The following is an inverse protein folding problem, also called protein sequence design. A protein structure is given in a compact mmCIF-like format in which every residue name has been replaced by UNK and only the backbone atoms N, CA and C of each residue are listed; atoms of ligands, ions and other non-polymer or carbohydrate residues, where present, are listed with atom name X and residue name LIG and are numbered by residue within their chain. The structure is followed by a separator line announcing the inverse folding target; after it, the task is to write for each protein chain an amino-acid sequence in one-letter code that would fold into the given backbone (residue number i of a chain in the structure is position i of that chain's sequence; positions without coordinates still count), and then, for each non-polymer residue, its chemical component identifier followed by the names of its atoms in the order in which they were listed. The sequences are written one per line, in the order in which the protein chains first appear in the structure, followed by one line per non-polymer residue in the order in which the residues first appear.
data_IF_255607948348
#
_entry.id   IF_255607948348
#
_cell.length_a   1.000
_cell.length_b   1.000
_cell.length_c   1.000
_cell.angle_alpha   90.00
_cell.angle_beta   90.00
_cell.angle_gamma   90.00
#
_symmetry.space_group_name_H-M   'P 1'
#
loop_
_entity.id
_entity.type
_entity.pdbx_description
1 polymer ?
#
# COMPACT_ATOMS: atom_id res chain seq x y z
N UNK A 1 -7.57 -14.38 -11.16
CA UNK A 1 -7.56 -13.93 -9.87
C UNK A 1 -8.78 -13.07 -9.73
N UNK A 2 -9.37 -12.99 -8.60
CA UNK A 2 -10.48 -11.99 -8.53
C UNK A 2 -9.54 -10.86 -7.64
N UNK A 3 -10.40 -9.40 -8.36
CA UNK A 3 -9.63 -8.40 -7.74
C UNK A 3 -10.17 -8.44 -6.06
N UNK A 4 -9.12 -7.45 -5.56
CA UNK A 4 -10.16 -7.02 -3.76
C UNK A 4 -10.97 -6.07 -4.36
N UNK A 5 -11.41 -6.28 -3.03
CA UNK A 5 -12.71 -5.29 -2.93
C UNK A 5 -12.16 -4.21 -2.35
N UNK A 6 -13.05 -2.65 -2.66
CA UNK A 6 -12.58 -1.83 -1.62
C UNK A 6 -11.99 -1.38 -0.45
N UNK A 7 -13.12 -2.17 0.23
CA UNK A 7 -12.54 -2.35 1.64
C UNK A 7 -11.36 -2.91 2.41
N UNK A 8 -10.76 -4.12 1.41
CA UNK A 8 -9.62 -4.75 1.55
C UNK A 8 -8.60 -3.94 1.03
N UNK A 9 -8.92 -3.19 -0.02
CA UNK A 9 -7.80 -2.11 -0.46
C UNK A 9 -7.41 -1.22 0.30
N UNK A 10 -8.44 -0.50 0.86
CA UNK A 10 -8.38 0.59 2.31
C UNK A 10 -7.79 0.05 3.10
N UNK A 11 -7.78 -1.28 3.83
CA UNK A 11 -7.07 -1.70 4.89
C UNK A 11 -5.79 -1.88 4.09
N UNK A 12 -5.19 -2.79 2.88
CA UNK A 12 -4.12 -2.85 2.55
C UNK A 12 -3.22 -1.48 2.69
N UNK A 13 -3.43 -0.34 2.16
CA UNK A 13 -3.13 0.86 1.82
C UNK A 13 -2.62 1.40 2.88
N UNK A 14 -4.12 1.63 4.29
CA UNK A 14 -3.77 1.96 5.13
C UNK A 14 -2.68 1.53 6.23
N UNK A 15 -2.91 -0.07 6.04
CA UNK A 15 -1.65 -0.74 6.96
C UNK A 15 -0.25 -0.25 6.54
N UNK A 16 -0.10 0.20 5.41
CA UNK A 16 1.35 0.82 5.24
C UNK A 16 1.41 2.43 5.57
N UNK A 17 0.29 3.22 6.18
CA UNK A 17 0.48 4.43 7.36
C UNK A 17 0.37 3.94 8.67
N UNK A 18 0.58 2.84 9.07
CA UNK A 18 0.28 2.08 10.39
C UNK A 18 -1.21 1.95 10.97
N UNK A 19 -1.91 1.48 10.33
CA UNK A 19 -3.29 1.00 10.66
C UNK A 19 -3.42 -0.52 10.97
N UNK A 20 -3.45 -1.06 12.25
CA UNK A 20 -3.67 -2.05 12.69
C UNK A 20 -4.33 -2.76 12.22
N UNK A 21 -5.89 -2.61 12.17
CA UNK A 21 -6.78 -3.26 11.69
C UNK A 21 -7.52 -4.34 13.29
N UNK A 22 -7.59 -3.90 13.97
CA UNK A 22 -8.22 -4.77 15.52
C UNK A 22 -9.27 -4.67 15.34
N UNK A 23 -9.99 -5.77 15.88
CA UNK A 23 -11.46 -5.65 16.14
C UNK A 23 -12.47 -4.65 16.16
N UNK A 24 -11.72 -3.82 16.86
CA UNK A 24 -12.32 -2.36 17.63
C UNK A 24 -11.48 -1.06 16.92
N UNK A 25 -10.58 -1.38 16.20
CA UNK A 25 -10.29 -0.21 15.66
C UNK A 25 -11.21 1.13 14.99
N UNK A 26 -12.07 0.97 14.30
CA UNK A 26 -12.89 1.23 13.59
C UNK A 26 -12.76 1.28 11.97
N UNK A 27 -13.13 2.37 10.76
CA UNK A 27 -12.46 2.14 9.97
C UNK A 27 -11.24 3.12 9.75
N UNK A 28 -9.95 3.14 8.79
CA UNK A 28 -8.81 3.52 9.38
C UNK A 28 -9.13 5.34 9.17
N UNK A 29 -8.67 6.35 9.89
CA UNK A 29 -8.73 8.13 9.62
C UNK A 29 -7.65 8.50 8.63
N UNK A 30 -8.14 9.72 8.37
CA UNK A 30 -7.33 10.28 6.72
C UNK A 30 -5.62 10.11 7.50
N UNK A 31 -5.47 10.17 8.77
CA UNK A 31 -4.37 10.46 9.16
C UNK A 31 -3.54 8.86 8.29
N UNK A 32 -3.60 7.48 8.43
CA UNK A 32 -3.33 6.69 8.59
C UNK A 32 -3.06 6.30 6.45
N UNK A 33 -4.35 7.03 6.01
CA UNK A 33 -4.83 6.87 4.75
C UNK A 33 -3.34 8.12 3.49
N UNK A 34 -3.39 8.89 4.43
CA UNK A 34 -2.54 9.57 3.81
C UNK A 34 -1.21 9.34 3.79
N UNK A 35 -0.73 8.78 4.86
CA UNK A 35 0.66 8.21 5.21
C UNK A 35 0.89 7.14 3.95
N UNK A 36 -0.22 6.21 4.13
CA UNK A 36 -0.28 4.88 3.56
C UNK A 36 -0.02 5.05 1.77
N UNK A 37 -0.73 6.12 0.91
CA UNK A 37 -0.82 6.71 -0.40
C UNK A 37 0.66 6.75 -0.54
N UNK A 38 1.11 7.84 0.36
CA UNK A 38 2.64 8.24 0.02
C UNK A 38 3.58 7.17 -0.07
N UNK A 39 3.27 6.46 1.38
CA UNK A 39 4.40 5.01 1.11
C UNK A 39 4.00 3.93 -0.12
N UNK A 40 2.52 3.88 -0.22
CA UNK A 40 2.42 2.85 -1.36
C UNK A 40 2.73 3.36 -2.75
N UNK A 41 3.17 4.94 -3.03
CA UNK A 41 3.72 5.49 -4.62
C UNK A 41 5.38 4.59 -4.48
N UNK A 42 5.82 5.37 -2.72
CA UNK A 42 7.46 5.03 -3.03
C UNK A 42 7.82 3.76 -3.26
N UNK A 43 7.02 2.87 -2.86
CA UNK A 43 6.89 1.31 -3.40
C UNK A 43 6.85 1.54 -4.56
N UNK A 44 6.17 1.36 -5.37
CA UNK A 44 5.91 1.68 -6.92
C UNK A 44 7.03 2.00 -7.43
N UNK A 45 7.27 3.14 -7.10
CA UNK A 45 8.37 3.64 -8.21
C UNK A 45 10.33 2.61 -7.33
N UNK A 46 10.14 2.55 -6.16
CA UNK A 46 11.45 0.89 -6.13
C UNK A 46 11.00 0.13 -7.19
N UNK A 47 9.64 -0.68 -7.05
CA UNK A 47 9.76 -1.74 -8.05
C UNK A 47 9.96 -1.81 -9.29
N UNK A 48 9.43 -0.46 -9.95
CA UNK A 48 9.95 -0.12 -11.09
C UNK A 48 11.36 -0.03 -11.42
N UNK A 49 11.99 0.78 -10.57
CA UNK A 49 13.47 0.62 -10.57
C UNK A 49 13.94 -0.43 -10.36
N UNK A 50 13.71 -1.56 -9.89
CA UNK A 50 14.39 -2.23 -9.61
C UNK A 50 13.99 -3.70 -10.85
N UNK A 51 12.99 -3.23 -11.30
CA UNK A 51 12.87 -4.15 -12.73
C UNK A 51 13.76 -3.53 -13.86
N UNK A 52 13.55 -2.24 -13.79
CA UNK A 52 15.00 -1.49 -14.71
C UNK A 52 15.72 -1.88 -14.70
N UNK A 53 16.77 -2.26 -13.66
CA UNK A 53 18.19 -3.11 -13.01
C UNK A 53 18.10 -4.06 -13.61
N UNK A 54 16.86 -4.93 -13.67
CA UNK A 54 16.69 -6.47 -13.78
C UNK A 54 16.86 -6.81 -15.09
N UNK A 55 16.13 -5.71 -16.22
CA UNK A 55 16.32 -5.71 -17.23
C UNK A 55 18.05 -5.18 -18.31
N UNK A 56 18.13 -4.72 -17.87
CA UNK A 56 19.40 -3.62 -18.03
C UNK A 56 20.50 -4.80 -17.72
N UNK A 57 20.21 -5.89 -16.75
CA UNK A 57 21.41 -6.51 -16.06
C UNK A 57 21.69 -7.79 -16.78
N UNK A 58 20.77 -8.04 -17.42
CA UNK A 58 20.72 -9.54 -19.16
C UNK A 58 21.08 -8.80 -19.91
#
# INVERSE_FOLDING_TARGET
LTPPGLNEVIRLVASLGGYLGRKHDGPPGAKAMWIGLQRLRDFVIALEAQQDVAMRCV
#
